data_IF_493110611869
#
_entry.id   IF_493110611869
#
_cell.length_a   1.000
_cell.length_b   1.000
_cell.length_c   1.000
_cell.angle_alpha   90.00
_cell.angle_beta   90.00
_cell.angle_gamma   90.00
#
_symmetry.space_group_name_H-M   'P 1'
#
loop_
_entity.id
_entity.type
_entity.pdbx_description
1 polymer ?
#
# COMPACT_ATOMS: atom_id res chain seq x y z
N UNK A 1 20.07 -41.66 -7.60
CA UNK A 1 20.14 -40.31 -6.57
C UNK A 1 20.11 -39.18 -7.13
N UNK A 2 19.91 -38.96 -8.77
CA UNK A 2 20.13 -37.56 -8.96
C UNK A 2 19.00 -37.09 -9.19
N UNK A 3 17.77 -37.12 -8.58
CA UNK A 3 16.32 -36.55 -8.30
C UNK A 3 16.00 -35.82 -7.09
N UNK A 4 17.04 -35.97 -5.81
CA UNK A 4 16.90 -35.41 -4.74
C UNK A 4 17.77 -34.43 -4.69
N UNK A 5 18.90 -33.85 -5.28
CA UNK A 5 19.22 -32.82 -5.49
C UNK A 5 18.37 -31.38 -6.15
N UNK A 6 17.58 -31.28 -6.99
CA UNK A 6 17.01 -30.55 -7.42
C UNK A 6 16.05 -30.29 -6.73
N UNK A 7 15.43 -31.19 -5.78
CA UNK A 7 14.38 -30.67 -4.84
C UNK A 7 14.90 -29.55 -4.04
N UNK A 8 16.21 -30.21 -3.50
CA UNK A 8 17.30 -29.51 -2.30
C UNK A 8 17.39 -27.92 -2.96
N UNK A 9 17.80 -27.46 -4.25
CA UNK A 9 18.30 -25.99 -4.56
C UNK A 9 17.04 -25.65 -4.53
N UNK A 10 15.51 -25.87 -4.90
CA UNK A 10 14.73 -25.19 -4.79
C UNK A 10 13.66 -24.73 -3.41
N UNK A 11 14.18 -25.86 -2.44
CA UNK A 11 13.81 -25.35 -0.92
C UNK A 11 14.79 -24.44 -0.32
N UNK A 12 16.12 -24.05 -1.17
CA UNK A 12 17.39 -23.33 -0.80
C UNK A 12 17.12 -21.93 -0.63
N UNK A 13 16.77 -21.66 -2.27
CA UNK A 13 16.40 -20.62 -2.66
C UNK A 13 15.41 -19.66 -1.84
N UNK A 14 13.87 -20.04 -1.54
CA UNK A 14 13.19 -20.06 -0.59
C UNK A 14 13.84 -19.50 1.03
N UNK A 15 14.63 -19.77 1.83
CA UNK A 15 15.35 -19.67 2.52
C UNK A 15 16.04 -18.12 2.34
N UNK A 16 16.27 -17.60 0.80
CA UNK A 16 17.45 -16.62 0.96
C UNK A 16 16.49 -15.00 1.32
N UNK A 17 15.23 -15.30 1.29
CA UNK A 17 14.45 -14.57 1.71
C UNK A 17 13.95 -14.13 3.05
N UNK A 18 14.66 -14.39 4.04
CA UNK A 18 15.26 -14.49 5.12
C UNK A 18 16.23 -13.02 5.60
N UNK A 19 15.68 -12.05 6.32
CA UNK A 19 16.25 -10.67 6.81
C UNK A 19 16.28 -10.04 6.11
N UNK A 20 15.11 -9.23 4.97
CA UNK A 20 15.40 -7.66 4.51
C UNK A 20 14.64 -6.66 5.37
N UNK A 21 14.49 -6.67 6.10
CA UNK A 21 14.08 -5.43 7.51
C UNK A 21 13.60 -4.42 6.46
N UNK A 22 14.36 -3.78 5.36
CA UNK A 22 14.05 -2.46 4.95
C UNK A 22 13.10 -3.02 3.65
N UNK A 23 11.97 -4.05 3.62
CA UNK A 23 11.11 -4.08 2.84
C UNK A 23 10.13 -4.37 4.18
N UNK A 24 10.03 -4.04 4.91
CA UNK A 24 9.04 -4.39 6.28
C UNK A 24 8.62 -2.98 6.84
N UNK A 25 7.24 -3.02 7.43
CA UNK A 25 6.86 -1.81 7.86
C UNK A 25 7.44 -1.65 9.24
N UNK A 26 7.86 -0.63 9.98
CA UNK A 26 7.81 -0.24 10.92
C UNK A 26 6.68 0.36 11.74
N UNK A 27 6.12 -0.23 12.76
CA UNK A 27 5.08 -0.02 13.74
C UNK A 27 5.57 0.85 14.66
N UNK A 28 6.41 1.25 15.10
CA UNK A 28 7.04 1.98 16.09
C UNK A 28 5.98 3.40 16.50
N UNK A 29 5.65 4.35 15.35
CA UNK A 29 4.95 4.67 15.72
C UNK A 29 4.29 5.13 14.29
N UNK A 30 2.77 5.73 14.18
CA UNK A 30 2.22 6.59 12.97
C UNK A 30 3.40 6.73 12.11
N UNK A 31 3.62 8.01 12.37
CA UNK A 31 5.03 8.73 11.74
C UNK A 31 5.76 7.58 10.95
N UNK A 32 6.16 6.48 11.82
CA UNK A 32 7.27 5.52 10.67
C UNK A 32 6.53 4.27 9.83
N UNK A 33 5.44 4.16 10.33
CA UNK A 33 4.41 3.53 9.39
C UNK A 33 4.60 4.47 8.26
N UNK A 34 3.99 5.67 8.47
CA UNK A 34 3.65 6.25 7.02
C UNK A 34 4.66 6.62 6.32
N UNK A 35 6.08 6.53 7.16
CA UNK A 35 7.33 6.45 6.05
C UNK A 35 7.67 4.83 5.17
N UNK A 36 7.48 4.25 6.12
CA UNK A 36 7.41 2.40 5.94
C UNK A 36 6.47 2.49 4.45
N UNK A 37 5.10 2.56 4.47
CA UNK A 37 4.13 2.48 3.26
C UNK A 37 5.09 3.27 2.02
N UNK A 38 5.22 4.70 1.92
CA UNK A 38 5.59 5.23 1.20
C UNK A 38 6.71 4.95 0.37
N UNK A 39 7.67 4.33 1.42
CA UNK A 39 8.91 3.79 0.95
C UNK A 39 8.92 2.52 -0.24
N UNK A 40 8.13 1.28 0.71
CA UNK A 40 7.73 0.61 0.06
C UNK A 40 6.82 0.36 -1.49
N UNK A 41 5.89 1.68 -1.09
CA UNK A 41 5.15 2.08 -2.28
C UNK A 41 6.01 2.56 -3.64
N UNK A 42 7.16 3.29 -3.30
CA UNK A 42 7.83 3.37 -4.42
C UNK A 42 8.90 2.38 -5.14
N UNK A 43 8.95 1.16 -4.23
CA UNK A 43 9.61 0.29 -4.73
C UNK A 43 8.50 -0.78 -5.39
N UNK A 44 7.14 -1.26 -5.43
CA UNK A 44 6.64 -1.49 -5.48
C UNK A 44 6.13 -1.74 -7.31
N UNK A 45 6.09 -2.94 -8.38
CA UNK A 45 5.64 -2.37 -9.37
C UNK A 45 4.11 -1.69 -9.52
N UNK A 46 3.92 -1.46 -10.28
CA UNK A 46 3.04 -0.06 -10.45
C UNK A 46 1.21 -0.64 -10.38
N UNK A 47 0.94 -2.07 -10.63
CA UNK A 47 -0.16 -2.97 -10.63
C UNK A 47 -0.21 -3.60 -9.23
N UNK A 48 1.25 -3.44 -8.21
CA UNK A 48 1.38 -3.63 -7.08
C UNK A 48 0.96 -2.75 -5.89
N UNK A 49 1.04 -1.77 -6.37
CA UNK A 49 1.28 -0.32 -5.53
C UNK A 49 -0.81 -0.21 -4.88
N UNK A 50 -2.00 -0.53 -5.85
CA UNK A 50 -2.89 0.01 -5.62
C UNK A 50 -3.61 -1.05 -4.76
N UNK A 51 -2.72 -2.47 -4.76
CA UNK A 51 -3.33 -3.13 -3.98
C UNK A 51 -2.51 -3.32 -2.42
N UNK A 52 -1.48 -2.66 -2.50
CA UNK A 52 -0.87 -2.65 -1.16
C UNK A 52 -1.58 -1.30 -0.74
N UNK A 53 -1.68 -0.20 -1.36
CA UNK A 53 -2.33 0.56 -0.79
C UNK A 53 -3.30 0.39 0.17
N UNK A 54 -4.46 -0.26 -0.72
CA UNK A 54 -5.72 -0.39 -0.66
C UNK A 54 -6.00 -1.41 0.89
N UNK A 55 -5.08 -2.20 0.84
CA UNK A 55 -4.51 -3.41 1.95
C UNK A 55 -4.50 -2.47 2.78
N UNK A 56 -3.80 -1.43 3.09
CA UNK A 56 -3.36 -0.67 4.36
C UNK A 56 -4.14 0.21 4.62
N UNK A 57 -5.21 1.09 3.82
CA UNK A 57 -6.06 1.84 4.64
C UNK A 57 -7.46 0.85 4.43
N UNK A 58 -7.54 -0.27 4.41
CA UNK A 58 -9.05 -1.24 4.85
C UNK A 58 -8.41 -1.51 6.32
N UNK A 59 -7.14 -1.96 6.37
CA UNK A 59 -6.91 -2.45 7.89
C UNK A 59 -6.62 -1.38 8.54
N UNK A 60 -6.06 0.05 8.55
CA UNK A 60 -7.07 1.08 9.18
C UNK A 60 -7.64 1.65 9.57
N UNK A 61 -9.08 1.13 8.90
CA UNK A 61 -10.13 1.64 8.70
C UNK A 61 -10.91 0.86 9.62
N UNK A 62 -10.28 -0.69 10.04
CA UNK A 62 -11.11 -1.97 10.40
C UNK A 62 -10.60 -1.20 12.57
N UNK A 63 -9.17 -0.97 12.07
CA UNK A 63 -8.43 -1.51 13.56
C UNK A 63 -8.21 -0.09 13.75
N UNK A 64 -9.29 1.03 14.56
CA UNK A 64 -9.29 2.48 14.45
C UNK A 64 -7.91 2.93 15.99
N UNK A 65 -8.15 1.87 16.69
CA UNK A 65 -7.24 2.34 17.55
C UNK A 65 -5.75 2.15 17.14
N UNK A 66 -4.46 3.58 17.48
CA UNK A 66 -3.56 3.64 17.04
C UNK A 66 -2.33 2.26 17.32
N UNK A 67 -2.42 2.06 18.62
CA UNK A 67 -1.51 0.57 19.34
C UNK A 67 -1.64 -0.65 18.80
N UNK A 68 -3.23 -1.12 18.55
CA UNK A 68 -3.58 -1.61 17.68
C UNK A 68 -2.97 -2.33 16.62
N UNK A 69 -3.23 -1.25 15.56
CA UNK A 69 -2.96 -0.99 14.48
C UNK A 69 -1.38 -1.16 14.04
N UNK A 70 -0.84 -0.19 14.81
CA UNK A 70 0.75 -0.53 15.21
C UNK A 70 1.09 -1.63 14.97
N UNK A 71 0.87 -2.18 16.39
CA UNK A 71 0.91 -3.80 16.72
C UNK A 71 0.75 -5.04 15.59
N UNK A 72 -0.77 -4.44 15.09
CA UNK A 72 -1.07 -5.51 14.07
C UNK A 72 -0.04 -5.30 12.63
N UNK A 73 0.41 -4.18 12.14
CA UNK A 73 1.32 -4.23 11.50
C UNK A 73 2.84 -4.21 11.24
N UNK A 74 3.06 -4.14 12.30
CA UNK A 74 4.63 -3.81 12.96
C UNK A 74 4.84 -5.27 11.93
N UNK A 75 6.31 -5.15 11.47
CA UNK A 75 6.46 -6.01 10.52
C UNK A 75 6.47 -6.89 9.25
N UNK A 76 5.07 -6.31 8.81
CA UNK A 76 4.67 -7.15 7.92
C UNK A 76 5.19 -6.56 6.53
N UNK A 77 5.29 -7.46 6.18
CA UNK A 77 5.90 -7.26 4.33
C UNK A 77 4.84 -6.54 3.23
N UNK A 78 5.08 -6.08 2.32
CA UNK A 78 4.26 -5.82 1.37
C UNK A 78 3.04 -7.03 0.95
N UNK A 79 3.56 -8.21 0.87
CA UNK A 79 2.91 -9.67 0.27
C UNK A 79 1.65 -9.70 1.77
N UNK A 80 2.58 -9.64 3.04
CA UNK A 80 1.58 -9.89 4.36
C UNK A 80 0.64 -8.79 4.37
N UNK A 81 0.53 -7.31 3.66
CA UNK A 81 -0.29 -7.08 4.25
C UNK A 81 -1.42 -6.71 3.33
N UNK A 82 -1.01 -7.17 1.77
CA UNK A 82 -1.77 -7.82 0.99
C UNK A 82 -2.68 -8.77 1.48
N UNK A 83 -2.68 -10.03 1.98
CA UNK A 83 -2.89 -11.27 2.16
C UNK A 83 -3.97 -10.96 3.42
N UNK A 84 -3.31 -9.83 4.39
CA UNK A 84 -4.42 -8.77 5.54
C UNK A 84 -5.79 -8.54 5.05
N UNK A 85 -5.31 -7.60 4.55
CA UNK A 85 -6.39 -7.03 3.16
C UNK A 85 -7.16 -8.53 2.51
N UNK A 86 -7.23 -9.01 1.56
CA UNK A 86 -7.86 -10.18 1.40
C UNK A 86 -8.48 -11.00 2.53
N UNK A 87 -7.94 -11.12 3.21
CA UNK A 87 -8.88 -11.88 4.51
C UNK A 87 -9.86 -11.09 5.65
N UNK A 88 -9.62 -9.44 5.15
CA UNK A 88 -10.74 -8.89 6.10
C UNK A 88 -11.74 -8.30 4.89
N UNK A 89 -11.29 -8.41 3.37
CA UNK A 89 -12.34 -8.10 2.35
C UNK A 89 -13.15 -9.55 2.50
N UNK A 90 -12.91 -10.74 2.69
CA UNK A 90 -13.87 -11.91 2.70
C UNK A 90 -14.51 -12.21 3.93
N UNK A 91 -14.31 -11.08 5.07
CA UNK A 91 -14.84 -11.48 6.01
C UNK A 91 -15.86 -10.29 6.50
N UNK A 92 -15.67 -9.16 5.73
CA UNK A 92 -16.09 -7.74 5.48
C UNK A 92 -17.82 -8.55 4.29
N UNK A 93 -17.21 -9.13 3.56
CA UNK A 93 -18.26 -9.27 2.39
C UNK A 93 -18.66 -10.75 3.01
N UNK A 94 -18.30 -11.81 3.77
CA UNK A 94 -19.08 -12.77 4.48
C UNK A 94 -20.28 -12.17 5.70
N UNK A 95 -20.26 -11.06 6.22
CA UNK A 95 -20.65 -10.55 7.12
C UNK A 95 -21.71 -9.29 6.52
N UNK A 96 -22.06 -9.21 5.36
CA UNK A 96 -23.20 -8.52 3.96
C UNK A 96 -22.60 -6.95 4.27
N UNK A 97 -21.40 -6.69 4.51
CA UNK A 97 -20.99 -4.99 4.36
C UNK A 97 -21.08 -4.95 3.32
N UNK A 98 -22.48 -3.84 2.94
CA UNK A 98 -22.54 -2.87 1.50
C UNK A 98 -21.68 -2.57 0.66
N UNK A 99 -20.56 -2.18 1.24
CA UNK A 99 -19.76 -1.38 0.65
C UNK A 99 -18.74 -2.55 -0.25
N UNK A 100 -18.87 -3.96 0.50
CA UNK A 100 -17.85 -5.20 -0.53
C UNK A 100 -18.85 -5.98 -1.24
N UNK A 101 -20.70 -5.72 -1.12
CA UNK A 101 -21.33 -6.69 -1.54
C UNK A 101 -21.83 -6.03 -2.74
N UNK A 102 -21.25 -5.54 -3.55
CA UNK A 102 -20.91 -5.07 -5.11
C UNK A 102 -20.06 -5.50 -5.69
N UNK A 103 -19.01 -6.02 -5.44
CA UNK A 103 -17.70 -6.55 -5.50
C UNK A 103 -17.98 -8.57 -5.47
N UNK A 104 -17.86 -8.63 -6.46
CA UNK A 104 -17.69 -10.10 -6.82
C UNK A 104 -16.54 -10.91 -6.29
N UNK A 105 -15.15 -10.22 -6.65
CA UNK A 105 -14.05 -10.86 -5.43
C UNK A 105 -12.91 -9.42 -5.53
N UNK A 106 -11.79 -10.12 -4.63
CA UNK A 106 -10.85 -8.71 -4.47
C UNK A 106 -10.14 -8.33 -5.74
N UNK A 107 -10.27 -9.34 -6.26
CA UNK A 107 -9.43 -8.71 -7.97
C UNK A 107 -10.25 -7.81 -8.41
N UNK A 108 -11.47 -7.81 -8.72
CA UNK A 108 -12.80 -6.82 -9.16
C UNK A 108 -12.50 -5.35 -8.31
N UNK A 109 -12.02 -5.68 -7.09
CA UNK A 109 -12.46 -4.64 -6.02
C UNK A 109 -11.46 -3.54 -6.77
N UNK A 110 -10.24 -4.12 -6.93
CA UNK A 110 -8.59 -3.48 -6.95
C UNK A 110 -8.50 -3.28 -8.37
N UNK A 111 -8.90 -3.87 -9.38
CA UNK A 111 -9.50 -3.09 -10.73
C UNK A 111 -9.80 -2.20 -10.64
N UNK A 112 -11.43 -2.01 -10.04
CA UNK A 112 -11.87 -0.93 -10.08
C UNK A 112 -11.34 0.30 -9.59
N UNK A 113 -10.63 0.30 -8.22
CA UNK A 113 -9.87 1.31 -7.77
C UNK A 113 -8.58 1.51 -8.93
N UNK A 114 -8.15 0.82 -9.25
CA UNK A 114 -6.87 1.17 -10.63
C UNK A 114 -7.84 1.57 -11.30
N UNK A 115 -8.73 1.46 -11.82
CA UNK A 115 -9.47 2.41 -12.89
C UNK A 115 -9.83 3.71 -12.68
N UNK A 116 -10.23 4.11 -11.49
CA UNK A 116 -11.16 5.00 -10.61
C UNK A 116 -9.38 6.27 -10.50
N UNK A 117 -8.27 5.67 -9.98
CA UNK A 117 -7.07 6.13 -9.93
C UNK A 117 -6.56 6.92 -11.33
N UNK A 118 -6.89 6.36 -12.61
CA UNK A 118 -6.48 6.49 -13.60
C UNK A 118 -7.13 7.48 -14.28
N UNK A 119 -8.75 7.31 -14.02
CA UNK A 119 -9.53 8.04 -14.13
C UNK A 119 -9.51 9.91 -13.49
N UNK A 120 -9.13 9.68 -12.25
CA UNK A 120 -8.66 11.00 -11.73
C UNK A 120 -7.29 11.54 -11.94
N UNK A 121 -6.45 10.73 -12.42
CA UNK A 121 -5.41 11.61 -13.52
C UNK A 121 -5.65 11.99 -14.26
N UNK A 122 -6.65 11.29 -15.57
CA UNK A 122 -6.62 11.67 -17.08
C UNK A 122 -7.91 13.11 -16.80
N UNK A 123 -9.12 13.09 -15.47
CA UNK A 123 -9.56 14.28 -15.18
C UNK A 123 -8.87 15.19 -14.33
N UNK A 124 -7.80 15.65 -14.32
CA UNK A 124 -6.90 17.16 -13.85
C UNK A 124 -7.04 17.65 -14.73
N UNK A 125 -7.84 19.01 -15.08
CA UNK A 125 -8.15 20.29 -15.11
C UNK A 125 -7.03 21.03 -14.86
N UNK A 126 -6.05 21.26 -15.88
CA UNK A 126 -5.16 22.32 -15.30
C UNK A 126 -5.88 23.31 -14.50
N UNK A 127 -5.27 23.78 -13.35
CA UNK A 127 -5.97 24.68 -12.26
C UNK A 127 -5.85 26.15 -13.05
N UNK A 128 -6.58 26.84 -12.91
CA UNK A 128 -7.15 28.29 -13.94
C UNK A 128 -5.49 29.13 -13.28
N UNK A 129 -5.40 28.79 -11.92
CA UNK A 129 -3.60 29.66 -11.54
C UNK A 129 -2.29 29.51 -11.88
N UNK A 130 -2.83 28.09 -12.61
CA UNK A 130 -1.23 27.72 -13.03
C UNK A 130 -1.43 28.22 -14.42
N UNK A 131 -2.46 28.94 -15.48
CA UNK A 131 -2.09 29.48 -16.51
C UNK A 131 -1.96 30.94 -15.97
N UNK A 132 -2.10 31.83 -14.88
CA UNK A 132 -1.63 32.98 -14.39
C UNK A 132 -1.21 33.18 -13.47
N UNK A 133 0.45 32.39 -13.16
CA UNK A 133 0.88 32.37 -12.13
C UNK A 133 0.80 33.45 -11.35
N UNK A 134 0.71 34.01 -9.83
CA UNK A 134 0.92 35.63 -9.21
C UNK A 134 1.91 35.67 -9.47
N UNK A 135 2.32 36.78 -9.45
CA UNK A 135 3.62 37.78 -10.40
C UNK A 135 4.48 36.60 -8.53
N UNK A 136 5.73 36.73 -9.03
CA UNK A 136 7.00 36.25 -7.82
C UNK A 136 7.17 37.59 -6.99
N UNK A 137 6.70 36.99 -5.94
CA UNK A 137 6.95 38.23 -4.80
C UNK A 137 8.40 37.97 -4.34
N UNK A 138 9.59 38.49 -4.79
CA UNK A 138 10.88 38.62 -4.76
C UNK A 138 10.98 39.64 -3.53
N UNK A 139 10.55 38.70 -2.05
CA UNK A 139 11.36 38.62 -0.94
C UNK A 139 12.69 39.43 -1.13
N UNK A 140 12.64 40.78 -1.49
CA UNK A 140 14.26 41.45 -0.93
C UNK A 140 14.62 41.24 0.38
N UNK A 141 15.33 39.75 0.70
CA UNK A 141 15.83 40.12 2.18
C UNK A 141 16.65 40.79 2.40
N UNK A 142 16.44 42.23 2.82
CA UNK A 142 17.62 43.18 3.29
C UNK A 142 18.22 42.56 4.88
N UNK A 143 19.39 41.87 4.10
CA UNK A 143 20.79 41.33 4.77
C UNK A 143 20.53 42.44 6.15
N UNK A 144 20.47 41.79 7.11
CA UNK A 144 20.54 42.85 8.69
C UNK A 144 21.22 41.50 9.34
#
# INVERSE_FOLDING_TARGET
>A
MKKASTVLVFLTCVLLAGCNKSNQINGSSLKTVNRSISQIKEKLPLDQRIEFEVSFWTLRDEIRNNKEFLDAIDGKTPEQLVEAGKELFAKRKAAGSKDYEKYTSWDQMISQYSQERIDQNRKKTPDQRDKNPPARVDYKMHSM
#
